data_IF_895848549451
#
_entry.id   IF_895848549451
#
_cell.length_a   1.000
_cell.length_b   1.000
_cell.length_c   1.000
_cell.angle_alpha   90.00
_cell.angle_beta   90.00
_cell.angle_gamma   90.00
#
_symmetry.space_group_name_H-M   'P 1'
#
loop_
_entity.id
_entity.type
_entity.pdbx_description
1 polymer ?
#
# COMPACT_ATOMS: atom_id res chain seq x y z
N UNK A 1 -0.52 -15.74 23.87
CA UNK A 1 0.43 -14.64 23.75
C UNK A 1 -0.09 -13.56 24.47
N UNK A 2 0.71 -12.94 24.94
CA UNK A 2 0.35 -11.49 25.84
C UNK A 2 -0.52 -10.51 25.04
N UNK A 3 -1.77 -10.73 25.30
CA UNK A 3 -2.54 -9.48 24.25
C UNK A 3 -2.07 -7.90 24.50
N UNK A 4 -1.12 -7.65 23.57
CA UNK A 4 -0.84 -6.08 23.36
C UNK A 4 0.77 -5.69 23.68
N UNK A 5 1.47 -6.35 23.84
CA UNK A 5 2.61 -5.76 24.09
C UNK A 5 3.49 -4.62 24.27
N UNK A 6 2.22 -3.50 24.03
CA UNK A 6 2.06 -2.11 24.33
C UNK A 6 1.88 -1.96 26.23
N UNK A 7 2.84 -0.93 26.06
CA UNK A 7 2.67 -0.49 27.65
C UNK A 7 1.55 0.42 27.96
N UNK A 8 0.71 0.56 29.24
CA UNK A 8 -0.46 1.54 29.39
C UNK A 8 -0.05 2.64 28.74
N UNK A 9 0.82 3.52 28.99
CA UNK A 9 1.09 5.09 28.26
C UNK A 9 1.00 5.11 26.61
N UNK A 10 1.45 3.93 26.25
CA UNK A 10 1.42 3.90 24.69
C UNK A 10 0.22 3.69 24.51
N UNK A 11 -1.11 2.42 24.90
CA UNK A 11 -2.11 2.26 24.65
C UNK A 11 -2.94 3.42 24.87
N UNK A 12 -2.89 4.16 25.87
CA UNK A 12 -3.50 5.24 26.19
C UNK A 12 -2.59 6.43 24.90
N UNK A 13 -1.70 6.60 24.48
CA UNK A 13 -1.14 7.25 23.29
C UNK A 13 -1.85 7.12 22.04
N UNK A 14 -2.39 6.10 21.71
CA UNK A 14 -2.72 5.40 20.59
C UNK A 14 -4.11 6.06 20.24
N UNK A 15 -4.93 5.22 21.13
CA UNK A 15 -6.54 5.71 21.96
C UNK A 15 -6.78 7.20 21.67
N UNK A 16 -5.89 8.05 22.80
CA UNK A 16 -6.62 9.34 22.77
C UNK A 16 -5.98 9.98 20.65
N UNK A 17 -4.85 9.66 20.21
CA UNK A 17 -4.72 9.94 18.82
C UNK A 17 -5.75 9.82 17.70
N UNK A 18 -5.96 8.22 18.20
CA UNK A 18 -7.35 7.63 16.64
C UNK A 18 -8.73 8.27 17.53
N UNK A 19 -8.82 8.42 18.74
CA UNK A 19 -10.17 9.17 19.15
C UNK A 19 -10.20 10.96 18.65
N UNK A 20 -9.50 11.52 18.50
CA UNK A 20 -8.93 13.20 17.97
C UNK A 20 -9.00 12.92 16.77
N UNK A 21 -8.40 11.89 16.15
CA UNK A 21 -8.51 11.43 14.83
C UNK A 21 -10.14 11.38 14.28
N UNK A 22 -11.04 10.92 15.10
CA UNK A 22 -12.24 10.33 14.37
C UNK A 22 -12.32 9.26 13.85
N UNK A 23 -11.44 8.27 14.14
CA UNK A 23 -11.17 6.74 13.72
C UNK A 23 -12.31 5.75 14.20
N UNK A 24 -12.95 5.18 13.22
CA UNK A 24 -14.10 4.35 13.76
C UNK A 24 -12.99 2.99 13.97
N UNK A 25 -11.92 2.44 13.27
CA UNK A 25 -11.46 1.22 14.17
C UNK A 25 -9.89 1.48 13.42
N UNK A 26 -8.59 0.94 14.18
CA UNK A 26 -7.11 0.86 13.62
C UNK A 26 -6.73 -0.79 14.18
N UNK A 27 -6.08 -0.69 13.74
CA UNK A 27 -4.84 -1.96 13.98
C UNK A 27 -3.08 -1.53 13.99
N UNK A 28 -3.00 -1.28 15.11
CA UNK A 28 -1.51 -0.95 14.96
C UNK A 28 -0.21 -2.43 15.97
N UNK A 29 0.49 -2.48 14.65
CA UNK A 29 1.51 -3.33 15.40
C UNK A 29 2.80 -2.46 15.18
N UNK A 30 3.55 -3.20 16.18
CA UNK A 30 5.02 -2.69 16.73
C UNK A 30 6.08 -4.20 16.11
N UNK A 31 6.80 -3.97 14.92
CA UNK A 31 7.66 -4.88 14.63
C UNK A 31 8.96 -5.03 14.44
N UNK A 32 9.54 -5.84 15.49
CA UNK A 32 11.04 -5.92 15.88
C UNK A 32 11.69 -7.42 15.74
N UNK A 33 12.64 -7.32 14.95
CA UNK A 33 13.84 -8.58 14.38
C UNK A 33 12.60 -9.22 13.22
N UNK A 34 12.00 -10.20 14.10
CA UNK A 34 11.84 -11.11 12.79
C UNK A 34 10.10 -11.27 13.10
N UNK A 35 9.44 -10.59 13.92
CA UNK A 35 7.89 -10.88 13.98
C UNK A 35 7.49 -9.57 14.71
N UNK A 36 6.09 -10.18 15.03
CA UNK A 36 5.42 -8.51 15.71
C UNK A 36 5.54 -8.96 17.46
N UNK A 37 6.44 -7.90 18.28
CA UNK A 37 6.42 -8.10 19.51
C UNK A 37 5.32 -7.14 19.78
N UNK A 38 4.69 -5.97 19.93
CA UNK A 38 3.18 -5.65 19.99
C UNK A 38 2.22 -5.35 19.48
N UNK A 39 1.18 -5.51 19.61
CA UNK A 39 -0.52 -5.61 18.56
C UNK A 39 -1.51 -5.29 19.42
N UNK A 40 -2.07 -3.78 18.58
CA UNK A 40 -3.09 -3.43 19.37
C UNK A 40 -4.40 -3.23 18.51
N UNK A 41 -5.54 -3.41 18.68
CA UNK A 41 -6.96 -3.18 18.34
C UNK A 41 -7.89 -2.10 18.78
N UNK A 42 -8.21 -0.76 18.01
CA UNK A 42 -9.12 -0.16 18.79
C UNK A 42 -10.29 0.03 18.26
N UNK A 43 -11.34 0.15 18.44
CA UNK A 43 -12.69 0.84 18.13
C UNK A 43 -13.34 -0.52 16.93
N UNK A 44 -14.45 0.34 16.94
CA UNK A 44 -15.15 -0.85 15.67
C UNK A 44 -14.80 -0.88 13.91
N UNK A 45 -14.57 -2.46 14.01
CA UNK A 45 -14.45 -2.61 12.51
C UNK A 45 -15.36 -2.75 11.41
N UNK A 46 -16.84 -2.66 12.32
CA UNK A 46 -17.89 -2.37 11.84
C UNK A 46 -18.83 -1.48 12.57
N UNK A 47 -19.35 -0.16 12.39
CA UNK A 47 -20.33 0.88 13.60
C UNK A 47 -21.63 0.80 13.77
N UNK A 48 -22.29 0.18 12.35
CA UNK A 48 -23.63 -0.25 12.09
C UNK A 48 -24.15 -1.65 13.04
N UNK A 49 -22.89 -2.39 12.99
CA UNK A 49 -23.50 -3.78 13.63
C UNK A 49 -22.71 -3.73 15.35
N UNK A 50 -21.93 -2.57 15.43
CA UNK A 50 -21.35 -2.23 16.84
C UNK A 50 -19.77 -3.77 16.69
N UNK A 51 -19.42 -4.23 15.22
CA UNK A 51 -18.74 -5.04 15.52
C UNK A 51 -17.31 -4.92 15.58
N UNK A 52 -16.43 -5.01 16.91
CA UNK A 52 -15.19 -4.40 17.87
C UNK A 52 -14.26 -5.01 16.28
N UNK A 53 -13.03 -4.13 16.27
CA UNK A 53 -12.03 -4.50 15.61
C UNK A 53 -11.11 -5.66 16.41
N UNK A 54 -10.64 -6.68 16.03
CA UNK A 54 -9.76 -7.87 16.65
C UNK A 54 -8.07 -7.29 15.68
N UNK A 55 -7.10 -8.37 16.45
CA UNK A 55 -6.02 -8.37 15.78
C UNK A 55 -5.92 -8.98 14.31
N UNK A 56 -6.94 -9.56 13.87
CA UNK A 56 -7.34 -10.23 13.08
C UNK A 56 -7.81 -9.52 12.02
N UNK A 57 -8.68 -8.39 12.20
CA UNK A 57 -9.09 -7.63 11.38
C UNK A 57 -8.76 -7.02 10.14
N UNK A 58 -8.92 -7.14 8.90
CA UNK A 58 -8.46 -7.16 7.77
C UNK A 58 -8.77 -5.69 7.47
N UNK A 59 -8.13 -5.08 6.53
CA UNK A 59 -7.90 -3.84 5.89
C UNK A 59 -7.51 -3.94 4.24
N UNK A 60 -8.28 -2.81 3.72
CA UNK A 60 -7.12 -2.69 2.30
C UNK A 60 -6.51 -1.87 2.50
N UNK A 61 -5.05 -2.50 1.83
CA UNK A 61 -3.41 -1.59 1.85
C UNK A 61 -3.49 -0.34 1.31
N UNK A 62 -4.40 -0.32 0.02
CA UNK A 62 -4.29 0.70 -0.84
C UNK A 62 -2.30 0.85 -1.31
N UNK A 63 -2.00 1.90 -1.43
CA UNK A 63 -0.65 2.22 -2.51
C UNK A 63 0.92 1.42 -1.34
N UNK A 64 0.29 1.11 -0.25
CA UNK A 64 1.16 0.55 0.31
C UNK A 64 1.40 -1.41 -0.52
N UNK A 65 0.28 -1.60 -0.81
CA UNK A 65 0.27 -2.96 -1.86
C UNK A 65 2.24 -2.46 -2.81
N UNK A 66 2.47 -1.39 -3.47
CA UNK A 66 3.31 -0.86 -4.11
C UNK A 66 4.67 -1.65 -3.53
N UNK A 67 4.76 -1.76 -2.16
CA UNK A 67 5.82 -2.46 -1.73
C UNK A 67 5.83 -4.15 -1.84
N UNK A 68 4.38 -4.52 -2.04
CA UNK A 68 4.64 -6.05 -2.43
C UNK A 68 4.80 -6.45 -3.92
N UNK A 69 4.08 -5.47 -4.40
CA UNK A 69 5.00 -5.42 -6.16
C UNK A 69 6.33 -4.79 -6.64
N UNK A 70 6.80 -3.77 -5.43
CA UNK A 70 8.17 -3.74 -5.60
C UNK A 70 9.08 -5.14 -5.01
N UNK A 71 8.53 -5.61 -4.25
CA UNK A 71 9.92 -7.08 -3.89
C UNK A 71 9.11 -7.90 -4.76
N UNK A 72 8.17 -7.86 -5.57
CA UNK A 72 7.92 -9.40 -6.44
C UNK A 72 8.56 -9.12 -7.72
N UNK A 73 8.68 -7.01 -8.48
CA UNK A 73 9.77 -7.03 -9.16
C UNK A 73 11.29 -7.67 -8.56
N UNK A 74 11.89 -7.86 -7.39
CA UNK A 74 13.15 -7.59 -7.34
C UNK A 74 12.88 -9.57 -7.00
N UNK A 75 12.13 -9.74 -6.57
CA UNK A 75 12.29 -11.93 -6.81
C UNK A 75 12.52 -12.05 -8.23
N UNK A 76 12.45 -11.74 -8.95
CA UNK A 76 12.02 -11.70 -10.74
C UNK A 76 13.44 -11.49 -11.05
N UNK A 77 13.84 -10.02 -10.55
CA UNK A 77 15.22 -9.58 -10.81
C UNK A 77 16.55 -10.46 -10.17
N UNK A 78 16.43 -11.30 -9.16
CA UNK A 78 17.31 -11.89 -8.18
C UNK A 78 16.77 -13.33 -9.32
N UNK A 79 16.00 -13.85 -9.92
CA UNK A 79 16.03 -15.02 -10.57
C UNK A 79 16.81 -14.47 -12.10
N UNK A 80 17.29 -13.32 -12.47
CA UNK A 80 17.56 -12.95 -13.45
C UNK A 80 16.70 -12.81 -14.65
N UNK A 81 15.47 -12.88 -14.34
CA UNK A 81 14.44 -12.84 -15.33
C UNK A 81 14.22 -11.62 -15.94
N UNK A 82 14.89 -9.74 -15.08
CA UNK A 82 14.75 -8.77 -15.49
C UNK A 82 15.69 -8.39 -15.12
N UNK A 83 15.96 -7.20 -16.15
CA UNK A 83 16.79 -5.96 -15.82
C UNK A 83 16.47 -4.76 -15.58
N UNK A 84 16.72 -4.87 -14.68
CA UNK A 84 15.88 -3.03 -13.73
C UNK A 84 16.25 -2.02 -15.04
N UNK A 85 17.34 -1.83 -15.43
CA UNK A 85 18.14 -0.63 -16.19
C UNK A 85 18.02 -1.09 -17.46
N UNK A 86 17.17 -2.18 -18.32
CA UNK A 86 16.67 -2.14 -19.69
C UNK A 86 15.90 -1.55 -19.61
N UNK A 87 15.20 -1.19 -20.96
CA UNK A 87 14.08 -0.35 -21.61
C UNK A 87 13.00 -1.94 -21.31
N UNK A 88 12.02 -1.44 -21.07
CA UNK A 88 10.83 -2.43 -20.65
C UNK A 88 9.67 -2.58 -21.98
N UNK A 89 9.94 -1.86 -23.35
CA UNK A 89 8.94 -1.42 -23.87
C UNK A 89 9.31 -3.17 -24.62
N UNK A 90 10.57 -4.03 -24.78
CA UNK A 90 10.24 -4.97 -25.92
C UNK A 90 9.51 -6.28 -25.12
N UNK A 91 9.16 -6.14 -23.58
CA UNK A 91 8.87 -6.89 -23.06
C UNK A 91 7.42 -6.50 -22.87
N UNK A 92 6.93 -5.26 -23.09
CA UNK A 92 4.84 -4.87 -23.10
C UNK A 92 4.66 -4.21 -24.79
N UNK A 93 5.11 -5.02 -25.59
CA UNK A 93 5.23 -4.52 -26.72
C UNK A 93 3.57 -4.10 -27.47
N UNK A 94 2.28 -4.50 -26.84
CA UNK A 94 1.09 -3.84 -26.75
C UNK A 94 1.09 -2.60 -26.07
N UNK A 95 1.71 -1.98 -24.93
CA UNK A 95 1.83 -1.02 -24.44
C UNK A 95 1.94 0.72 -25.41
N UNK A 96 1.40 1.33 -25.36
CA UNK A 96 1.51 2.63 -26.47
C UNK A 96 2.98 3.81 -25.66
N UNK A 97 3.43 2.81 -25.45
CA UNK A 97 5.31 4.09 -24.96
C UNK A 97 5.43 4.82 -26.28
N UNK A 98 6.10 5.70 -25.96
CA UNK A 98 6.75 6.99 -27.03
C UNK A 98 8.02 6.99 -26.51
N UNK A 99 8.14 6.68 -25.56
CA UNK A 99 10.25 6.50 -25.26
C UNK A 99 10.08 5.63 -24.55
N UNK A 100 12.08 5.21 -24.27
CA UNK A 100 12.69 4.04 -23.49
C UNK A 100 12.04 4.27 -21.70
N UNK A 101 11.81 3.16 -20.95
CA UNK A 101 11.50 3.61 -19.58
C UNK A 101 12.02 1.88 -19.02
N UNK A 102 12.44 2.42 -18.43
CA UNK A 102 12.90 1.17 -17.23
C UNK A 102 12.46 1.08 -16.20
N UNK A 103 12.59 -0.65 -15.64
CA UNK A 103 11.88 -0.73 -14.39
C UNK A 103 12.14 0.08 -13.00
N UNK A 104 13.56 0.01 -13.18
CA UNK A 104 13.96 1.12 -11.83
C UNK A 104 13.52 2.58 -12.38
N UNK A 105 13.37 2.87 -13.08
CA UNK A 105 12.57 4.26 -13.32
C UNK A 105 11.10 4.13 -12.79
N UNK A 106 10.16 3.18 -13.35
CA UNK A 106 9.16 2.89 -12.57
C UNK A 106 9.06 2.77 -11.23
N UNK A 107 9.50 1.75 -10.76
CA UNK A 107 9.25 1.23 -9.39
C UNK A 107 10.15 2.74 -8.38
N UNK A 108 10.93 3.38 -9.03
CA UNK A 108 11.19 4.75 -8.18
C UNK A 108 10.03 6.34 -8.45
N UNK A 109 9.47 5.90 -9.34
CA UNK A 109 8.32 6.99 -9.58
C UNK A 109 9.59 8.09 -10.29
N UNK A 110 10.47 7.96 -11.05
CA UNK A 110 11.16 8.29 -11.86
C UNK A 110 11.17 8.30 -13.43
N UNK A 111 9.87 7.70 -13.80
CA UNK A 111 9.10 7.73 -15.41
C UNK A 111 9.42 8.22 -16.43
N UNK A 112 8.65 9.50 -15.48
CA UNK A 112 8.42 10.82 -16.71
C UNK A 112 6.84 10.42 -16.90
N UNK A 113 6.34 9.52 -17.16
CA UNK A 113 4.85 9.23 -17.38
C UNK A 113 3.81 9.66 -16.94
N UNK A 114 2.82 10.49 -17.56
CA UNK A 114 1.76 11.07 -17.51
C UNK A 114 0.76 10.06 -16.22
N UNK A 115 0.40 10.52 -15.35
CA UNK A 115 -0.84 9.43 -14.97
C UNK A 115 -2.14 10.62 -14.96
N UNK A 116 -2.73 9.20 -15.68
CA UNK A 116 -4.52 9.86 -15.61
C UNK A 116 -5.06 9.71 -14.56
N UNK A 117 -5.48 9.86 -13.44
CA UNK A 117 -5.73 9.52 -12.49
C UNK A 117 -7.23 9.08 -12.50
N UNK A 118 -7.73 9.13 -13.23
CA UNK A 118 -9.55 8.63 -13.69
C UNK A 118 -9.27 7.06 -14.51
N UNK A 119 -8.45 6.37 -14.60
CA UNK A 119 -8.48 5.52 -15.49
C UNK A 119 -7.75 4.46 -14.77
N UNK A 120 -7.15 4.66 -13.77
CA UNK A 120 -6.67 3.33 -12.38
C UNK A 120 -7.08 3.39 -11.31
N UNK A 121 -8.49 3.68 -10.60
CA UNK A 121 -8.96 3.23 -10.10
C UNK A 121 -10.41 3.03 -10.35
N UNK A 122 -11.11 2.21 -11.31
CA UNK A 122 -12.16 1.59 -11.29
C UNK A 122 -12.09 0.61 -9.83
N UNK A 123 -13.59 0.95 -9.34
CA UNK A 123 -14.33 0.03 -8.58
C UNK A 123 -14.74 -0.87 -9.31
N UNK A 124 -15.08 -2.29 -8.21
CA UNK A 124 -15.88 -3.53 -9.01
C UNK A 124 -16.15 -4.18 -7.88
N UNK A 125 -17.38 -4.31 -7.75
CA UNK A 125 -17.98 -5.05 -6.85
C UNK A 125 -17.85 -6.89 -6.96
N UNK A 126 -17.84 -7.34 -5.38
CA UNK A 126 -18.19 -8.72 -5.84
C UNK A 126 -19.16 -9.31 -6.78
N UNK A 127 -17.99 -10.25 -7.46
CA UNK A 127 -18.99 -10.96 -8.57
C UNK A 127 -19.12 -10.32 -9.97
N UNK A 128 -18.29 -8.61 -10.06
CA UNK A 128 -18.19 -8.04 -11.74
C UNK A 128 -16.76 -8.47 -11.98
N UNK A 129 -17.21 -8.74 -13.57
CA UNK A 129 -16.15 -8.98 -14.19
C UNK A 129 -14.99 -7.98 -14.25
N UNK A 130 -13.60 -8.24 -13.66
CA UNK A 130 -12.42 -7.64 -13.79
C UNK A 130 -11.55 -7.49 -15.16
N UNK A 131 -11.53 -5.95 -16.02
CA UNK A 131 -10.43 -6.23 -16.85
C UNK A 131 -9.30 -6.49 -16.19
N UNK A 132 -8.16 -7.58 -17.40
CA UNK A 132 -6.73 -7.79 -16.56
C UNK A 132 -6.44 -6.30 -16.83
N UNK A 133 -5.30 -5.78 -16.14
CA UNK A 133 -4.15 -4.92 -15.79
C UNK A 133 -3.75 -4.60 -17.39
N UNK A 134 -3.96 -5.50 -18.22
CA UNK A 134 -2.92 -5.13 -19.36
C UNK A 134 -4.25 -4.49 -20.27
N UNK A 135 -5.22 -5.15 -20.11
CA UNK A 135 -6.56 -4.16 -21.07
C UNK A 135 -6.89 -2.98 -20.10
N UNK A 136 -6.71 -2.67 -18.59
CA UNK A 136 -6.82 -1.58 -18.20
C UNK A 136 -5.87 -0.56 -18.46
N UNK A 137 -4.60 -0.59 -18.91
CA UNK A 137 -3.84 -0.13 -19.41
C UNK A 137 -3.83 -0.01 -20.62
N UNK A 138 -4.27 -0.64 -22.01
CA UNK A 138 -4.40 -0.35 -23.15
C UNK A 138 -5.11 0.88 -23.28
N UNK A 139 -6.11 1.67 -22.53
CA UNK A 139 -7.04 2.61 -22.34
C UNK A 139 -6.29 3.66 -21.76
N UNK A 140 -5.49 3.85 -21.58
CA UNK A 140 -4.32 4.74 -21.39
C UNK A 140 -3.37 5.20 -22.44
N UNK A 141 -3.68 6.59 -22.19
CA UNK A 141 -1.99 7.21 -22.99
C UNK A 141 -1.07 7.20 -22.19
N UNK A 142 -0.09 6.60 -22.92
CA UNK A 142 1.31 6.22 -22.35
C UNK A 142 1.87 7.28 -22.58
N UNK A 143 1.85 8.19 -23.54
CA UNK A 143 2.76 9.08 -24.29
C UNK A 143 2.76 10.33 -23.76
N UNK A 144 3.97 11.39 -24.21
CA UNK A 144 3.94 12.47 -23.45
C UNK A 144 4.36 12.72 -21.81
N UNK A 145 3.94 13.54 -21.07
CA UNK A 145 4.89 13.69 -20.08
C UNK A 145 6.95 14.48 -19.68
N UNK A 146 7.14 13.65 -19.10
CA UNK A 146 8.31 14.80 -18.72
C UNK A 146 9.60 13.57 -19.30
N UNK A 147 10.43 13.58 -19.49
CA UNK A 147 11.85 13.02 -19.44
C UNK A 147 12.01 11.68 -18.71
N UNK A 148 12.57 10.65 -18.78
CA UNK A 148 12.87 9.62 -17.45
C UNK A 148 14.13 9.91 -17.02
N UNK A 149 13.98 9.57 -15.50
CA UNK A 149 15.30 10.19 -14.92
C UNK A 149 15.74 10.97 -13.63
N UNK A 150 14.01 12.10 -14.05
CA UNK A 150 14.20 13.26 -13.13
C UNK A 150 14.00 13.09 -11.81
N UNK A 151 13.55 14.29 -11.16
CA UNK A 151 12.72 13.44 -9.76
C UNK A 151 11.91 12.90 -9.71
N UNK A 152 11.34 12.16 -8.17
CA UNK A 152 10.33 11.60 -7.72
C UNK A 152 9.00 12.62 -8.47
N UNK A 153 7.90 11.71 -9.02
CA UNK A 153 6.44 12.52 -9.25
C UNK A 153 5.72 10.56 -8.87
N UNK A 154 5.27 10.80 -7.89
CA UNK A 154 4.11 10.03 -8.01
C UNK A 154 3.19 9.35 -8.54
N UNK A 155 3.34 8.48 -9.24
CA UNK A 155 2.39 7.75 -10.47
C UNK A 155 1.74 6.53 -9.90
N UNK A 156 0.78 6.18 -10.21
CA UNK A 156 -0.04 5.30 -9.99
C UNK A 156 0.18 4.51 -11.30
N UNK A 157 0.48 4.83 -12.53
CA UNK A 157 0.72 3.92 -14.24
C UNK A 157 1.86 3.28 -13.96
N UNK A 158 3.01 3.92 -13.45
CA UNK A 158 4.15 2.92 -13.01
C UNK A 158 3.72 1.57 -12.39
N UNK A 159 2.97 1.63 -11.34
CA UNK A 159 3.06 0.56 -10.86
C UNK A 159 1.30 -0.58 -11.54
N UNK A 160 1.43 0.25 -12.20
CA UNK A 160 0.28 -0.94 -12.98
C UNK A 160 1.04 -0.94 -13.90
N UNK A 161 1.95 -0.65 -14.77
CA UNK A 161 3.07 -1.27 -16.02
C UNK A 161 4.02 -2.26 -15.37
N UNK A 162 4.42 -1.96 -14.00
CA UNK A 162 5.24 -2.92 -13.53
C UNK A 162 4.23 -4.43 -12.91
N UNK A 163 3.31 -4.18 -12.74
CA UNK A 163 2.23 -5.21 -12.36
C UNK A 163 2.32 -6.13 -13.72
N UNK A 164 2.02 -5.70 -14.79
CA UNK A 164 1.97 -6.06 -15.84
C UNK A 164 2.96 -6.88 -16.43
N UNK A 165 4.38 -6.15 -16.13
CA UNK A 165 5.31 -6.98 -16.88
C UNK A 165 5.78 -8.05 -15.60
N UNK A 166 5.17 -7.99 -14.33
CA UNK A 166 5.70 -8.95 -13.47
C UNK A 166 4.17 -10.44 -14.05
N UNK A 167 3.49 -10.58 -14.15
CA UNK A 167 2.32 -11.06 -14.42
C UNK A 167 3.59 -11.97 -15.78
N UNK A 168 3.70 -11.37 -16.77
CA UNK A 168 3.76 -11.52 -18.30
C UNK A 168 5.73 -12.35 -17.95
N UNK A 169 6.44 -12.02 -16.94
CA UNK A 169 7.63 -12.73 -16.83
C UNK A 169 7.09 -13.73 -15.84
N UNK A 170 6.73 -13.64 -15.01
CA UNK A 170 6.16 -14.69 -14.08
C UNK A 170 5.21 -15.74 -14.64
N UNK A 171 4.78 -15.29 -16.21
CA UNK A 171 3.62 -16.31 -16.81
C UNK A 171 2.98 -16.73 -16.05
N UNK A 172 1.76 -15.98 -15.19
CA UNK A 172 0.96 -16.10 -14.76
C UNK A 172 0.39 -15.11 -14.57
N UNK A 173 -1.07 -14.38 -13.27
CA UNK A 173 -1.64 -13.31 -13.57
C UNK A 173 -0.62 -12.74 -12.30
N UNK A 174 -0.54 -11.31 -11.85
CA UNK A 174 -0.22 -10.49 -11.03
C UNK A 174 -0.37 -11.18 -9.71
N UNK A 175 -1.58 -11.41 -9.41
CA UNK A 175 -2.14 -11.77 -7.94
C UNK A 175 -1.72 -13.04 -7.69
N UNK A 176 -1.58 -13.84 -8.56
CA UNK A 176 -1.03 -15.54 -8.53
C UNK A 176 0.35 -15.16 -8.62
N UNK A 177 1.36 -14.60 -8.93
CA UNK A 177 2.87 -14.41 -9.08
C UNK A 177 3.06 -13.71 -7.23
N UNK A 178 2.23 -13.01 -6.66
CA UNK A 178 2.41 -12.38 -5.64
C UNK A 178 1.95 -13.51 -4.38
N UNK A 179 1.19 -13.74 -4.66
CA UNK A 179 0.62 -14.71 -3.77
C UNK A 179 1.68 -15.99 -3.56
N UNK A 180 2.46 -16.39 -4.81
CA UNK A 180 3.29 -17.23 -4.43
C UNK A 180 4.57 -17.41 -4.22
N UNK A 181 5.06 -15.81 -4.90
CA UNK A 181 6.47 -15.84 -4.45
C UNK A 181 6.62 -15.42 -3.07
N UNK A 182 6.04 -14.47 -2.46
CA UNK A 182 5.89 -13.37 -1.17
C UNK A 182 4.86 -13.75 0.21
N UNK A 183 3.41 -14.22 -0.44
CA UNK A 183 2.49 -14.08 0.34
C UNK A 183 2.57 -15.82 1.12
N UNK A 184 2.86 -16.77 0.18
CA UNK A 184 2.74 -17.99 0.37
C UNK A 184 4.06 -17.82 2.01
N UNK A 185 4.82 -17.87 0.65
CA UNK A 185 6.37 -18.09 1.94
C UNK A 185 6.10 -17.30 3.51
N UNK A 186 5.73 -16.12 3.69
CA UNK A 186 5.33 -15.59 4.59
C UNK A 186 3.96 -15.99 5.55
N UNK A 187 3.38 -17.04 4.60
CA UNK A 187 2.25 -17.67 5.68
C UNK A 187 1.10 -16.52 5.73
N UNK A 188 0.95 -15.87 4.63
CA UNK A 188 -0.31 -14.68 4.76
C UNK A 188 -1.44 -15.03 4.46
N UNK A 189 -2.10 -14.96 4.56
CA UNK A 189 -3.81 -14.82 4.47
C UNK A 189 -4.04 -13.60 3.32
N UNK A 190 -3.60 -12.34 3.25
CA UNK A 190 -3.73 -11.35 2.22
C UNK A 190 -4.25 -11.71 0.79
N UNK A 191 -5.15 -11.11 0.40
CA UNK A 191 -5.70 -11.51 -0.83
C UNK A 191 -5.87 -10.11 -1.52
N UNK A 192 -6.22 -10.04 -2.92
CA UNK A 192 -6.64 -8.96 -3.92
C UNK A 192 -7.90 -8.74 -4.04
N UNK A 193 -8.85 -10.02 -3.41
CA UNK A 193 -10.45 -10.07 -3.43
C UNK A 193 -11.19 -10.01 -2.18
N UNK A 194 -12.38 -9.11 -2.01
CA UNK A 194 -12.96 -8.09 -0.67
C UNK A 194 -13.83 -9.85 -0.47
N UNK A 195 -14.11 -10.64 -1.29
CA UNK A 195 -15.13 -11.99 -0.87
C UNK A 195 -14.46 -13.17 -0.25
N UNK A 196 -12.68 -12.93 -0.49
CA UNK A 196 -11.73 -13.83 0.13
C UNK A 196 -11.14 -13.05 1.76
N UNK A 197 -11.37 -12.14 1.74
CA UNK A 197 -11.08 -11.83 2.97
C UNK A 197 -11.68 -11.89 4.31
N UNK A 198 -11.09 -12.73 5.09
CA UNK A 198 -11.64 -13.09 5.98
C UNK A 198 -11.83 -11.72 7.18
N UNK A 199 -12.77 -11.27 8.15
CA UNK A 199 -12.56 -10.52 8.90
C UNK A 199 -12.39 -8.81 8.18
N UNK A 200 -12.97 -8.13 7.35
CA UNK A 200 -12.76 -7.43 6.86
C UNK A 200 -13.42 -6.29 7.10
N UNK A 201 -13.09 -5.06 7.61
CA UNK A 201 -13.30 -3.88 7.75
C UNK A 201 -14.41 -3.70 7.25
N UNK A 202 -15.41 -2.90 7.92
CA UNK A 202 -16.32 -1.20 7.22
C UNK A 202 -15.53 -0.28 6.78
N UNK A 203 -15.26 0.19 5.40
CA UNK A 203 -14.73 1.35 5.38
C UNK A 203 -15.35 2.51 5.66
N UNK A 204 -15.47 3.79 5.74
CA UNK A 204 -15.77 5.15 6.16
C UNK A 204 -14.97 6.30 5.43
N UNK A 205 -16.05 7.09 5.14
CA UNK A 205 -16.19 8.27 4.68
C UNK A 205 -16.63 9.18 5.16
N UNK A 206 -15.92 10.22 5.37
CA UNK A 206 -17.32 11.92 5.51
C UNK A 206 -18.16 11.96 5.03
N UNK A 207 -19.49 12.18 5.35
CA UNK A 207 -20.39 12.47 4.53
C UNK A 207 -20.32 13.41 4.23
N UNK A 208 -19.56 14.52 4.31
CA UNK A 208 -19.29 15.92 4.05
C UNK A 208 -18.31 16.32 3.86
N UNK A 209 -17.06 16.74 2.51
CA UNK A 209 -15.60 16.84 2.83
C UNK A 209 -15.28 16.52 1.18
N UNK A 210 -14.81 16.84 0.73
CA UNK A 210 -13.92 17.08 -0.22
C UNK A 210 -13.25 16.01 -0.56
N UNK A 211 -12.79 14.93 0.48
CA UNK A 211 -12.74 12.98 -0.42
C UNK A 211 -14.07 12.79 -1.06
N UNK A 212 -14.92 13.01 -0.74
CA UNK A 212 -16.30 12.52 -0.90
C UNK A 212 -16.33 13.59 -2.28
N UNK A 213 -15.95 14.38 -2.60
CA UNK A 213 -16.33 15.10 -4.12
C UNK A 213 -15.30 14.44 -4.76
N UNK A 214 -13.76 14.38 -4.05
CA UNK A 214 -12.73 13.54 -5.38
C UNK A 214 -12.49 12.21 -5.24
N UNK A 215 -13.41 11.30 -4.66
CA UNK A 215 -14.04 9.66 -4.78
C UNK A 215 -15.04 10.14 -5.62
N UNK A 216 -15.97 10.97 -5.89
CA UNK A 216 -16.75 10.63 -7.32
C UNK A 216 -16.72 10.37 -8.86
N UNK A 217 -15.30 11.17 -9.18
CA UNK A 217 -14.53 10.85 -10.26
C UNK A 217 -14.66 9.15 -10.33
N UNK A 218 -13.64 8.18 -9.15
CA UNK A 218 -13.64 6.98 -9.11
C UNK A 218 -14.68 5.88 -8.84
N UNK A 219 -16.10 6.51 -8.61
CA UNK A 219 -17.69 6.33 -8.52
C UNK A 219 -18.22 6.21 -9.23
N UNK A 220 -17.90 7.36 -10.81
CA UNK A 220 -18.36 7.40 -11.92
C UNK A 220 -19.48 6.64 -12.67
N UNK A 221 -19.60 4.96 -12.40
CA UNK A 221 -19.94 4.08 -13.13
C UNK A 221 -21.12 4.17 -12.07
N UNK A 222 -21.39 3.92 -11.10
CA UNK A 222 -22.28 3.66 -9.92
C UNK A 222 -22.22 4.13 -8.43
N UNK A 223 -22.33 5.51 -8.78
CA UNK A 223 -21.95 6.23 -7.31
C UNK A 223 -22.61 6.08 -6.14
N UNK A 224 -23.75 5.34 -6.26
CA UNK A 224 -25.04 5.05 -5.58
C UNK A 224 -24.96 3.72 -4.91
N UNK A 225 -24.11 3.05 -5.62
CA UNK A 225 -23.94 1.88 -5.36
C UNK A 225 -23.17 1.52 -4.10
N UNK A 226 -21.86 2.26 -4.42
CA UNK A 226 -20.83 2.35 -3.15
C UNK A 226 -21.06 2.50 -2.33
N UNK A 227 -22.35 3.61 -1.52
CA UNK A 227 -22.22 3.82 -0.31
C UNK A 227 -23.35 2.98 0.40
N UNK A 228 -22.90 2.73 1.32
CA UNK A 228 -24.05 2.21 2.33
C UNK A 228 -24.80 2.97 3.13
N UNK A 229 -25.03 2.71 4.59
CA UNK A 229 -25.61 3.00 6.01
C UNK A 229 -24.40 4.30 6.05
N UNK A 230 -25.46 5.26 6.87
CA UNK A 230 -25.19 6.59 7.61
C UNK A 230 -24.94 6.19 9.23
N UNK A 231 -23.92 6.76 9.46
CA UNK A 231 -23.14 6.27 10.99
C UNK A 231 -22.87 8.01 11.90
N UNK A 232 -23.89 8.45 11.96
CA UNK A 232 -23.65 10.15 12.37
C UNK A 232 -22.81 10.89 11.60
N UNK A 233 -21.79 11.44 11.32
CA UNK A 233 -21.15 12.07 10.23
C UNK A 233 -20.17 11.54 9.24
N UNK A 234 -20.51 9.60 9.24
CA UNK A 234 -19.93 9.12 7.89
C UNK A 234 -20.64 8.13 7.61
N UNK A 235 -20.39 7.91 5.92
CA UNK A 235 -20.86 6.81 5.72
C UNK A 235 -19.87 5.93 5.20
N UNK A 236 -20.36 4.46 5.46
CA UNK A 236 -19.87 2.92 5.34
C UNK A 236 -20.07 3.04 3.32
N UNK A 237 -18.60 2.49 3.17
CA UNK A 237 -19.01 1.90 2.13
C UNK A 237 -19.30 0.40 1.64
N UNK A 238 -19.84 -0.35 0.61
CA UNK A 238 -19.86 -1.41 0.40
C UNK A 238 -18.72 -2.02 0.05
N UNK A 239 -18.56 -3.05 0.41
CA UNK A 239 -16.84 -4.09 -0.35
C UNK A 239 -16.63 -4.03 -1.65
N UNK A 240 -15.63 -3.54 -2.08
CA UNK A 240 -14.83 -3.31 -3.13
C UNK A 240 -13.97 -3.82 -3.87
N UNK A 241 -13.59 -4.07 -5.35
CA UNK A 241 -12.02 -4.62 -5.29
C UNK A 241 -11.77 -3.22 -6.41
N UNK A 242 -10.58 -3.44 -6.37
CA UNK A 242 -9.55 -2.25 -7.56
C UNK A 242 -9.32 -2.75 -8.71
N UNK A 243 -9.60 -1.94 -10.22
CA UNK A 243 -9.17 -2.73 -11.41
C UNK A 243 -7.64 -3.41 -11.46
N UNK A 244 -6.65 -2.17 -10.95
CA UNK A 244 -5.14 -2.65 -10.92
C UNK A 244 -4.59 -3.23 -9.11
N UNK A 245 -4.61 -4.37 -9.65
CA UNK A 245 -4.03 -5.19 -8.01
C UNK A 245 -2.92 -4.28 -7.64
N UNK A 246 -1.96 -4.36 -8.89
CA UNK A 246 -0.38 -4.16 -8.82
C UNK A 246 -0.24 -2.45 -7.87
N UNK A 247 -1.22 -1.66 -7.99
CA UNK A 247 -1.40 -0.02 -7.28
C UNK A 247 -1.94 -0.22 -5.84
N UNK A 248 -2.83 -1.32 -5.36
CA UNK A 248 -3.31 -0.81 -4.41
C UNK A 248 -4.39 -1.51 -3.87
N UNK A 249 -4.64 -3.11 -4.67
CA UNK A 249 -5.32 -3.89 -4.52
C UNK A 249 -5.25 -4.98 -3.15
N UNK A 250 -3.91 -4.93 -2.08
CA UNK A 250 -4.06 -6.08 -1.46
C UNK A 250 -5.11 -5.54 -0.58
N UNK A 251 -5.55 -6.65 -0.04
CA UNK A 251 -6.48 -6.59 1.70
C UNK A 251 -6.16 -7.40 2.31
N UNK A 252 -6.09 -7.57 3.87
CA UNK A 252 -5.48 -8.12 5.20
C UNK A 252 -5.32 -7.44 6.36
N UNK A 253 -4.54 -8.29 7.39
CA UNK A 253 -4.64 -7.83 8.40
C UNK A 253 -3.14 -7.38 9.20
N UNK A 254 -2.96 -7.03 9.88
CA UNK A 254 -1.59 -7.00 10.14
C UNK A 254 -0.86 -7.93 10.37
N UNK A 255 -0.72 -8.98 10.80
CA UNK A 255 0.02 -10.24 10.67
C UNK A 255 0.55 -10.78 9.25
N UNK A 256 -0.47 -10.25 8.18
CA UNK A 256 0.07 -10.59 6.83
C UNK A 256 0.67 -9.41 6.47
N UNK A 257 0.92 -8.32 6.73
CA UNK A 257 2.12 -7.58 6.36
C UNK A 257 2.85 -7.02 6.91
N UNK A 258 3.11 -7.61 8.47
CA UNK A 258 4.41 -7.58 9.32
C UNK A 258 5.26 -8.34 8.58
N UNK A 259 5.39 -9.63 8.30
CA UNK A 259 6.47 -10.33 7.58
C UNK A 259 7.41 -9.38 6.33
N UNK A 260 6.61 -8.86 5.83
CA UNK A 260 7.43 -7.84 4.77
C UNK A 260 8.38 -6.49 5.89
N UNK A 261 7.64 -6.49 6.81
CA UNK A 261 8.51 -5.22 7.45
C UNK A 261 9.25 -5.63 8.27
N UNK A 262 9.46 -7.15 8.85
CA UNK A 262 10.15 -7.63 9.54
C UNK A 262 11.13 -8.24 8.38
N UNK A 263 11.14 -8.63 7.21
CA UNK A 263 12.34 -8.98 6.49
C UNK A 263 13.07 -7.39 6.04
N UNK A 264 12.87 -6.59 6.34
CA UNK A 264 13.96 -5.16 5.76
C UNK A 264 14.21 -4.74 7.17
N UNK A 265 13.99 -5.35 8.23
CA UNK A 265 14.38 -4.41 9.63
C UNK A 265 15.78 -6.02 10.38
N UNK A 266 15.17 -7.09 10.11
CA UNK A 266 15.71 -8.41 10.86
C UNK A 266 17.17 -8.49 10.46
N UNK A 267 17.67 -8.42 9.23
CA UNK A 267 18.90 -8.66 8.30
C UNK A 267 18.57 -10.02 8.22
N UNK A 268 18.19 -10.93 8.62
CA UNK A 268 17.85 -12.16 8.62
C UNK A 268 17.62 -12.62 6.78
N UNK A 269 17.82 -13.98 6.72
CA UNK A 269 17.49 -14.39 5.19
C UNK A 269 16.02 -14.51 5.17
N UNK A 270 15.14 -14.09 3.98
CA UNK A 270 14.11 -13.85 3.86
C UNK A 270 14.04 -14.16 2.23
N UNK A 271 12.56 -13.62 1.61
CA UNK A 271 12.11 -13.65 0.57
C UNK A 271 13.43 -12.98 -0.34
N UNK A 272 13.59 -12.41 -0.30
CA UNK A 272 14.60 -11.59 -1.28
C UNK A 272 16.37 -11.56 -0.18
N UNK A 273 17.03 -11.65 -0.84
CA UNK A 273 18.43 -11.63 -0.58
C UNK A 273 18.44 -10.36 0.03
N UNK A 274 19.76 -10.40 0.91
CA UNK A 274 20.20 -9.18 1.87
C UNK A 274 20.84 -7.97 1.20
N UNK A 275 21.35 -7.97 -0.17
CA UNK A 275 21.94 -7.42 -1.01
C UNK A 275 20.91 -6.73 -1.71
N UNK A 276 19.70 -7.19 -2.06
CA UNK A 276 18.15 -6.69 -2.83
C UNK A 276 17.78 -5.90 -1.99
N UNK A 277 17.27 -6.44 -0.46
CA UNK A 277 16.88 -5.63 0.11
C UNK A 277 17.39 -4.60 0.71
N UNK A 278 18.87 -4.13 0.48
CA UNK A 278 19.38 -2.94 0.94
C UNK A 278 19.61 -2.19 -0.51
N UNK A 279 19.44 -2.75 -1.57
CA UNK A 279 19.29 -2.17 -2.73
C UNK A 279 18.35 -1.33 -3.37
N UNK A 280 16.92 -1.93 -2.38
CA UNK A 280 15.70 -1.01 -2.63
C UNK A 280 15.73 0.30 -1.16
N UNK A 281 16.64 0.12 -0.35
CA UNK A 281 16.25 1.44 0.41
C UNK A 281 16.98 2.18 -0.03
N UNK A 282 18.11 2.00 -1.39
CA UNK A 282 18.45 3.14 -1.98
C UNK A 282 17.90 4.10 -2.43
N UNK A 283 18.04 5.21 -2.38
CA UNK A 283 17.65 6.72 -2.88
C UNK A 283 17.92 6.15 -4.39
N UNK A 284 17.06 6.00 -5.59
CA UNK A 284 17.34 5.60 -6.81
C UNK A 284 16.34 7.49 -7.33
N UNK A 285 15.73 7.94 -6.72
CA UNK A 285 15.29 9.22 -6.95
C UNK A 285 15.03 10.33 -6.27
N UNK A 286 15.47 11.44 -6.56
CA UNK A 286 15.01 13.07 -5.78
C UNK A 286 13.53 13.45 -5.27
N UNK A 287 13.48 13.75 -4.51
CA UNK A 287 11.95 14.55 -4.70
C UNK A 287 10.80 13.76 -3.24
N UNK A 288 9.73 15.12 -2.90
CA UNK A 288 9.24 14.33 -2.06
C UNK A 288 8.08 13.81 -2.74
N UNK A 289 7.91 12.99 -1.94
CA UNK A 289 7.09 11.60 -2.28
C UNK A 289 5.87 11.19 -1.42
N UNK A 290 5.76 11.80 -0.30
CA UNK A 290 5.09 12.41 1.07
C UNK A 290 4.79 12.71 1.70
N UNK A 291 4.27 12.76 2.92
CA UNK A 291 3.91 13.52 3.99
C UNK A 291 5.26 14.22 4.35
N UNK A 292 6.04 13.29 5.15
CA UNK A 292 7.16 12.95 5.98
C UNK A 292 8.38 12.68 4.87
N UNK A 293 7.73 12.11 3.89
CA UNK A 293 8.99 11.53 3.13
C UNK A 293 9.46 12.17 2.07
N UNK A 294 10.90 13.15 2.00
CA UNK A 294 11.26 13.81 1.77
C UNK A 294 12.72 13.42 0.96
N UNK A 295 13.48 12.67 1.43
CA UNK A 295 14.35 12.26 0.92
C UNK A 295 14.22 11.14 -0.48
N UNK A 296 13.73 11.38 -1.15
CA UNK A 296 13.38 10.75 -1.71
C UNK A 296 12.59 9.29 -2.48
N UNK A 297 13.26 8.24 -3.03
CA UNK A 297 12.35 7.23 -3.11
C UNK A 297 13.15 6.43 -3.54
N UNK A 298 13.41 5.01 -3.60
CA UNK A 298 14.06 3.80 -3.74
C UNK A 298 13.19 2.82 -4.64
N UNK A 299 13.35 1.64 -4.40
CA UNK A 299 12.51 0.75 -5.50
C UNK A 299 11.22 0.25 -4.32
N UNK A 300 9.89 1.10 -4.21
CA UNK A 300 8.98 0.85 -3.20
C UNK A 300 8.98 1.79 -2.31
N UNK A 301 10.05 1.71 -1.56
CA UNK A 301 10.21 2.66 -0.92
C UNK A 301 10.09 4.31 -0.26
N UNK A 302 9.76 4.73 -0.12
CA UNK A 302 9.62 6.19 0.42
C UNK A 302 10.60 6.73 1.87
N UNK A 303 11.65 7.25 1.13
CA UNK A 303 12.60 7.73 2.41
C UNK A 303 12.39 9.21 2.96
N UNK A 304 12.69 9.16 4.04
CA UNK A 304 11.89 10.21 5.08
C UNK A 304 13.14 10.44 6.10
N UNK A 305 13.21 11.20 6.88
CA UNK A 305 13.68 11.88 7.91
C UNK A 305 12.27 12.47 9.27
N UNK A 306 13.19 11.95 10.60
CA UNK A 306 12.31 12.66 11.70
C UNK A 306 13.68 13.10 12.25
N UNK A 307 13.62 13.49 13.60
CA UNK A 307 14.38 14.62 14.18
C UNK A 307 15.74 14.11 14.26
N UNK A 308 16.06 12.68 14.68
CA UNK A 308 16.71 11.87 14.78
C UNK A 308 17.02 10.51 14.88
N UNK A 309 16.19 10.55 13.47
CA UNK A 309 17.02 9.25 12.20
C UNK A 309 16.46 9.11 10.66
N UNK A 310 16.60 8.50 10.51
CA UNK A 310 15.69 8.22 9.05
C UNK A 310 14.93 6.68 9.08
N UNK A 311 13.74 6.86 8.41
CA UNK A 311 13.20 6.19 7.79
C UNK A 311 12.51 5.66 6.56
N UNK A 312 12.17 4.52 6.43
CA UNK A 312 11.11 4.00 5.08
C UNK A 312 10.18 3.63 5.24
N UNK A 313 8.98 4.17 4.47
CA UNK A 313 7.84 3.74 4.64
C UNK A 313 6.96 4.24 3.22
N UNK A 314 5.63 3.57 3.43
CA UNK A 314 4.77 3.61 1.92
C UNK A 314 3.49 3.61 2.69
N UNK A 315 2.99 5.03 2.58
CA UNK A 315 1.37 4.90 3.01
C UNK A 315 0.52 4.58 1.80
N UNK A 316 -0.84 4.31 2.38
CA UNK A 316 -2.06 3.63 1.73
C UNK A 316 -3.12 4.64 1.63
N UNK A 317 -3.73 4.90 1.26
CA UNK A 317 -5.14 5.95 1.28
C UNK A 317 -5.93 5.64 -0.39
N UNK A 318 -7.14 5.78 0.37
CA UNK A 318 -8.37 5.65 -0.68
C UNK A 318 -9.85 5.40 0.19
N UNK A 319 -10.47 5.36 -0.41
CA UNK A 319 -12.04 5.55 -0.19
C UNK A 319 -12.02 4.22 1.31
N UNK A 320 -12.74 4.78 2.62
CA UNK A 320 -12.73 4.06 3.70
C UNK A 320 -11.69 3.34 4.28
N UNK A 321 -10.43 3.30 3.57
CA UNK A 321 -9.03 3.29 4.51
C UNK A 321 -7.51 3.96 4.07
N UNK A 322 -7.01 4.14 5.22
CA UNK A 322 -5.73 4.37 5.39
C UNK A 322 -5.33 3.52 5.98
N UNK A 323 -3.64 3.04 5.57
CA UNK A 323 -2.77 2.15 5.83
C UNK A 323 -0.90 3.09 5.95
N UNK A 324 -0.12 2.43 6.87
CA UNK A 324 1.04 2.84 7.26
C UNK A 324 2.02 1.79 6.89
N UNK A 325 3.13 1.35 6.37
CA UNK A 325 3.86 0.22 6.90
C UNK A 325 5.22 1.32 6.56
N UNK A 326 5.79 1.25 7.69
CA UNK A 326 7.21 2.08 8.12
C UNK A 326 8.51 1.09 8.89
N UNK A 327 9.60 1.69 8.66
CA UNK A 327 10.70 0.68 8.70
C UNK A 327 11.87 1.99 8.98
N UNK A 328 12.33 1.49 10.63
CA UNK A 328 13.64 1.94 10.71
C UNK A 328 14.81 1.43 11.00
N UNK A 329 15.25 0.90 9.80
CA UNK A 329 16.38 0.00 9.58
C UNK A 329 18.07 0.38 11.15
N UNK A 330 18.04 0.82 11.62
CA UNK A 330 19.19 1.41 12.31
C UNK A 330 18.43 0.63 14.06
N UNK A 331 17.61 1.12 13.60
CA UNK A 331 16.52 0.80 15.31
C UNK A 331 16.29 -0.41 15.03
N UNK A 332 15.77 -1.05 14.10
CA UNK A 332 15.21 -2.56 14.09
C UNK A 332 14.23 -2.88 14.38
N UNK A 333 13.10 -1.77 14.06
CA UNK A 333 11.92 -1.85 14.17
C UNK A 333 11.33 -1.01 13.53
N UNK A 334 9.71 -1.62 13.16
CA UNK A 334 8.70 -1.49 12.04
C UNK A 334 7.65 -1.41 12.51
N UNK A 335 6.61 -1.15 11.97
CA UNK A 335 4.90 -0.64 11.94
C UNK A 335 4.25 -0.83 11.19
N UNK A 336 3.33 -1.68 11.11
CA UNK A 336 1.91 -1.85 10.60
C UNK A 336 0.83 -1.05 11.08
N UNK A 337 0.10 0.24 10.20
CA UNK A 337 -1.11 0.64 10.87
C UNK A 337 -1.94 0.22 10.13
N UNK A 338 -3.07 0.29 9.98
CA UNK A 338 -4.24 -0.19 9.36
C UNK A 338 -5.80 0.47 9.60
N UNK A 339 -6.08 1.59 9.23
CA UNK A 339 -7.45 1.92 9.48
C UNK A 339 -8.31 2.39 8.50
N UNK A 340 -9.86 1.98 9.26
CA UNK A 340 -11.15 2.25 8.28
C UNK A 340 -11.55 3.51 8.23
N UNK A 341 -10.74 4.49 7.72
CA UNK A 341 -11.52 5.72 7.41
C UNK A 341 -10.60 6.38 6.47
N UNK A 342 -11.12 6.53 5.25
CA UNK A 342 -10.35 7.46 3.99
C UNK A 342 -9.40 8.41 4.71
N UNK A 343 -7.89 8.73 3.82
CA UNK A 343 -7.22 8.84 4.53
C UNK A 343 -7.18 10.43 4.13
N UNK A 344 -6.68 11.31 5.20
CA UNK A 344 -6.36 12.56 4.99
C UNK A 344 -4.99 12.64 5.34
N UNK A 345 -4.29 14.63 5.05
CA UNK A 345 -3.21 15.00 5.94
C UNK A 345 -3.22 14.88 6.86
N UNK A 346 -4.38 14.96 7.62
CA UNK A 346 -3.87 15.14 9.20
C UNK A 346 -4.44 13.93 9.93
N UNK A 347 -5.18 12.68 9.11
CA UNK A 347 -4.57 11.12 9.46
C UNK A 347 -3.05 10.85 9.22
N UNK A 348 -2.35 11.07 8.01
CA UNK A 348 -1.36 10.59 7.76
C UNK A 348 -0.40 10.88 8.69
N UNK A 349 -0.58 12.25 9.45
CA UNK A 349 0.00 12.81 9.94
C UNK A 349 -0.27 12.16 11.48
N UNK A 350 -0.78 11.51 11.99
CA UNK A 350 -1.03 11.05 13.07
C UNK A 350 -0.54 9.53 13.27
N UNK A 351 -0.33 8.84 11.74
CA UNK A 351 0.64 7.68 11.64
C UNK A 351 1.99 7.81 11.87
N UNK A 352 2.11 9.23 11.29
CA UNK A 352 3.66 9.67 11.21
C UNK A 352 4.49 9.66 12.76
N UNK A 353 3.18 10.60 13.87
CA UNK A 353 3.33 10.54 15.41
C UNK A 353 3.21 9.42 15.71
N UNK A 354 2.51 8.44 16.24
CA UNK A 354 2.25 7.73 16.41
C UNK A 354 3.82 6.47 16.12
N UNK A 355 3.96 6.40 14.58
CA UNK A 355 5.60 5.83 14.47
C UNK A 355 6.83 6.36 15.20
N UNK A 356 6.71 7.69 15.46
CA UNK A 356 7.82 8.42 15.96
C UNK A 356 7.88 8.08 17.80
N UNK A 357 6.64 8.11 17.99
CA UNK A 357 6.11 8.26 19.83
C UNK A 357 6.47 6.20 20.28
N UNK A 358 6.53 5.28 19.24
CA UNK A 358 6.15 4.45 19.84
C UNK A 358 7.33 3.48 19.06
N UNK A 359 8.44 4.25 18.48
CA UNK A 359 9.63 3.55 18.18
C UNK A 359 10.66 3.45 19.53
N UNK A 360 10.31 4.60 20.00
CA UNK A 360 11.10 4.68 21.37
C UNK A 360 10.99 4.06 22.79
#
# INVERSE_FOLDING_TARGET
MPQNGFDPASLGAIERALRKAKVPSAVVARVVGSGIEAIASFGYADLSQRRAATQSTAYHLYSATKLFTASALMVLYEGGRVDLDADVRPLLPELPFDRAVTARQLASHSSGLPDTVRAFVAIHFPGDIRPSTGEALRRYRLGGGKAPGGAAEYRNVNYAILGELIARLGGTTYEDFVRRSLLDPWLSDATFETELASELATGYVRRFGITRLLCRPLLEKRPRDVFGERVGSLLSLRPFDLDTAAIGGLIGGAFDFAPLVAEFISGSDGVLQADTRASMLQTASTGAAGIASTGGVGIGWKHGYSSDCEFWNHEGGGPGFCSELRIYPEGQVGFVILINRSQTRALSWVCHDLCEQLRR
#
